data_IF_634252905667
#
_entry.id   IF_634252905667
#
_cell.length_a   1.000
_cell.length_b   1.000
_cell.length_c   1.000
_cell.angle_alpha   90.00
_cell.angle_beta   90.00
_cell.angle_gamma   90.00
#
_symmetry.space_group_name_H-M   'P 1'
#
loop_
_entity.id
_entity.type
_entity.pdbx_description
1 polymer ?
#
# COMPACT_ATOMS: atom_id res chain seq x y z
N UNK A 1 16.32 -1.44 -12.01
CA UNK A 1 14.63 -1.24 -11.21
C UNK A 1 14.75 -2.41 -10.71
N UNK A 2 13.85 -2.60 -9.39
CA UNK A 2 13.18 -3.84 -9.01
C UNK A 2 12.20 -4.30 -9.77
N UNK A 3 12.28 -5.03 -10.32
CA UNK A 3 10.42 -5.47 -11.49
C UNK A 3 9.22 -5.31 -10.61
N UNK A 4 9.08 -5.16 -9.47
CA UNK A 4 7.79 -4.66 -8.29
C UNK A 4 7.65 -3.38 -8.74
N UNK A 5 8.52 -2.69 -8.44
CA UNK A 5 7.96 -1.59 -8.07
C UNK A 5 7.62 -0.63 -9.70
N UNK A 6 8.32 -1.31 -11.11
CA UNK A 6 7.65 -1.10 -12.90
C UNK A 6 5.93 -1.80 -12.88
N UNK A 7 6.01 -2.88 -12.36
CA UNK A 7 4.86 -3.70 -11.89
C UNK A 7 3.33 -2.71 -11.37
N UNK A 8 3.64 -1.97 -9.97
CA UNK A 8 3.22 -0.96 -9.58
C UNK A 8 2.94 0.28 -10.10
N UNK A 9 3.85 1.00 -10.85
CA UNK A 9 3.47 2.01 -11.68
C UNK A 9 3.05 1.90 -12.78
N UNK A 10 2.90 0.90 -13.59
CA UNK A 10 2.10 0.57 -15.04
C UNK A 10 0.90 0.28 -14.96
N UNK A 11 0.53 -1.16 -13.80
CA UNK A 11 -0.87 -2.00 -13.52
C UNK A 11 -1.38 -1.43 -12.38
N UNK A 12 -0.89 -0.61 -11.69
CA UNK A 12 -1.60 -0.03 -9.90
C UNK A 12 -1.69 -1.05 -8.79
N UNK A 13 -1.42 -2.39 -9.69
CA UNK A 13 -1.35 -3.30 -8.32
C UNK A 13 -0.09 -4.49 -8.20
N UNK A 14 0.01 -5.47 -7.35
CA UNK A 14 0.57 -6.88 -7.34
C UNK A 14 0.01 -7.78 -6.19
N UNK A 15 0.04 -8.77 -6.89
CA UNK A 15 -0.09 -10.19 -5.93
C UNK A 15 1.48 -10.86 -5.33
N UNK A 16 1.25 -10.45 -4.04
CA UNK A 16 2.52 -11.05 -3.30
C UNK A 16 1.70 -12.77 -2.12
N UNK A 17 2.01 -13.82 -2.67
CA UNK A 17 1.62 -14.72 -1.52
C UNK A 17 -0.12 -14.63 -1.78
N UNK A 18 -0.39 -14.83 -0.29
CA UNK A 18 -2.18 -14.76 -0.09
C UNK A 18 -2.69 -13.48 -0.30
N UNK A 19 -1.51 -12.07 -0.58
CA UNK A 19 -2.43 -10.83 -0.62
C UNK A 19 -2.60 -10.06 -1.83
N UNK A 20 -2.88 -9.46 -2.16
CA UNK A 20 -3.54 -8.97 -3.54
C UNK A 20 -3.36 -7.03 -2.62
N UNK A 21 -2.29 -6.12 -3.10
CA UNK A 21 -1.90 -4.62 -3.30
C UNK A 21 -2.31 -4.28 -4.02
N UNK A 22 -3.12 -3.03 -4.20
CA UNK A 22 -3.46 -2.21 -5.65
C UNK A 22 -3.20 -0.25 -4.52
N UNK A 23 -2.29 0.12 -5.40
CA UNK A 23 -2.37 1.73 -5.30
C UNK A 23 -3.53 2.30 -5.64
N UNK A 24 -4.17 3.37 -5.05
CA UNK A 24 -5.05 4.07 -5.41
C UNK A 24 -5.19 5.42 -4.77
N UNK A 25 -5.91 6.19 -5.46
CA UNK A 25 -6.25 7.74 -5.05
C UNK A 25 -7.67 8.29 -4.01
N UNK A 26 -7.35 8.60 -3.21
CA UNK A 26 -8.04 9.11 -2.43
C UNK A 26 -8.26 10.86 -2.94
N UNK A 27 -9.07 11.21 -4.27
CA UNK A 27 -9.75 12.30 -4.81
C UNK A 27 -10.51 12.59 -3.82
N UNK A 28 -10.56 13.82 -2.50
CA UNK A 28 -11.98 14.37 -2.16
C UNK A 28 -12.02 15.29 -3.46
N UNK A 29 -13.42 15.08 -3.85
CA UNK A 29 -14.19 15.88 -4.49
C UNK A 29 -13.43 17.30 -5.17
N UNK A 30 -13.30 17.61 -6.71
CA UNK A 30 -12.43 18.50 -6.90
C UNK A 30 -13.01 20.20 -7.06
N UNK A 31 -12.95 20.67 -5.75
CA UNK A 31 -13.60 21.83 -5.67
C UNK A 31 -12.59 22.39 -4.24
N UNK A 32 -11.41 22.91 -4.64
CA UNK A 32 -10.23 23.65 -3.90
C UNK A 32 -9.23 22.60 -4.04
N UNK A 33 -7.85 22.98 -4.33
CA UNK A 33 -6.82 22.83 -4.10
C UNK A 33 -6.80 21.16 -4.84
N UNK A 34 -5.71 21.01 -6.00
CA UNK A 34 -5.45 19.86 -7.16
C UNK A 34 -4.31 19.02 -6.25
N UNK A 35 -4.74 18.95 -5.29
CA UNK A 35 -4.23 17.89 -4.02
C UNK A 35 -4.92 16.60 -4.24
N UNK A 36 -3.72 15.33 -4.48
CA UNK A 36 -3.66 14.21 -4.71
C UNK A 36 -3.00 13.48 -3.02
N UNK A 37 -4.14 12.25 -2.53
CA UNK A 37 -3.01 11.66 -1.41
C UNK A 37 -3.56 9.87 -1.89
N UNK A 38 -2.18 9.73 -1.97
CA UNK A 38 -2.15 7.86 -2.02
C UNK A 38 -2.88 7.30 -1.37
N UNK A 39 -3.23 6.46 -1.43
CA UNK A 39 -3.86 5.23 -0.96
C UNK A 39 -3.22 3.61 -1.14
N UNK A 40 -3.27 3.23 -0.21
CA UNK A 40 -3.00 1.70 -0.77
C UNK A 40 -3.93 0.97 0.41
N UNK A 41 -4.45 -0.09 -0.50
CA UNK A 41 -5.32 -0.91 -0.35
C UNK A 41 -5.19 -2.74 -0.43
N UNK A 42 -5.02 -2.89 1.10
CA UNK A 42 -4.65 -4.68 0.59
C UNK A 42 -5.94 -5.81 1.31
N UNK A 43 -5.75 -6.57 0.05
CA UNK A 43 -6.73 -7.58 0.61
C UNK A 43 -6.13 -9.28 0.71
N UNK A 44 -6.53 -9.82 1.42
CA UNK A 44 -5.66 -11.11 1.96
C UNK A 44 -6.90 -12.42 1.86
N UNK A 45 -6.30 -12.96 0.79
CA UNK A 45 -6.96 -14.13 -0.03
C UNK A 45 -7.49 -15.05 1.21
N UNK A 46 -6.98 -15.50 2.43
CA UNK A 46 -6.86 -15.83 3.60
C UNK A 46 -8.32 -15.99 3.98
N UNK A 47 -8.18 -14.86 4.89
CA UNK A 47 -8.93 -14.35 5.72
C UNK A 47 -10.31 -13.40 4.80
N UNK A 48 -10.15 -13.11 3.37
CA UNK A 48 -10.93 -13.34 2.49
C UNK A 48 -11.40 -11.33 2.97
N UNK A 49 -10.29 -10.98 3.96
CA UNK A 49 -10.56 -9.30 4.30
C UNK A 49 -9.67 -8.22 3.82
N UNK A 50 -10.26 -6.93 3.85
CA UNK A 50 -9.79 -6.18 3.26
C UNK A 50 -9.12 -5.09 4.46
N UNK A 51 -7.69 -4.51 3.67
CA UNK A 51 -7.13 -3.68 4.90
C UNK A 51 -6.39 -2.78 4.13
N UNK A 52 -6.39 -1.62 4.80
CA UNK A 52 -5.78 -0.19 4.26
C UNK A 52 -4.25 0.03 4.86
N UNK A 53 -3.63 1.05 4.73
CA UNK A 53 -2.18 1.15 5.14
C UNK A 53 -2.53 2.29 5.83
N UNK A 54 -2.64 2.48 6.98
CA UNK A 54 -2.29 3.76 7.33
C UNK A 54 -1.11 4.36 7.69
N UNK A 55 -0.50 5.00 6.53
CA UNK A 55 0.86 5.69 7.05
C UNK A 55 0.64 7.45 6.48
N UNK A 56 1.18 8.29 7.05
CA UNK A 56 1.15 9.78 7.06
C UNK A 56 1.74 10.24 5.32
N UNK A 57 0.32 10.32 4.20
CA UNK A 57 1.09 10.74 3.31
C UNK A 57 1.18 12.31 3.10
N UNK A 58 2.13 13.30 2.38
CA UNK A 58 1.81 14.24 2.24
C UNK A 58 1.13 14.21 1.11
N UNK A 59 0.80 15.49 0.73
CA UNK A 59 -0.77 16.00 -0.56
C UNK A 59 0.59 16.15 -1.71
N UNK A 60 0.17 15.63 -2.83
CA UNK A 60 0.81 15.94 -3.84
C UNK A 60 0.20 16.09 -5.19
N UNK A 61 1.00 16.91 -6.23
CA UNK A 61 0.13 17.63 -7.57
C UNK A 61 -0.10 16.68 -8.54
N UNK A 62 0.31 15.31 -8.64
CA UNK A 62 -0.19 14.46 -9.63
C UNK A 62 -0.23 12.77 -9.11
N UNK A 63 -0.15 12.43 -10.33
CA UNK A 63 -0.56 10.41 -9.69
C UNK A 63 0.87 9.96 -9.77
N UNK A 64 1.44 10.45 -10.53
CA UNK A 64 2.85 9.83 -10.25
C UNK A 64 3.98 9.81 -9.18
N UNK A 65 3.92 10.93 -8.63
CA UNK A 65 4.04 10.92 -7.53
C UNK A 65 3.37 10.50 -6.41
N UNK A 66 2.36 10.52 -6.46
CA UNK A 66 1.60 9.65 -5.26
C UNK A 66 1.89 7.61 -5.32
N UNK A 67 2.10 7.66 -6.70
CA UNK A 67 2.80 6.62 -6.34
C UNK A 67 4.07 5.83 -5.50
N UNK A 68 4.85 7.29 -6.41
CA UNK A 68 6.20 7.04 -5.73
C UNK A 68 6.19 7.44 -3.99
N UNK A 69 5.77 7.74 -3.28
CA UNK A 69 5.03 8.01 -1.93
C UNK A 69 4.50 6.17 -1.84
N UNK A 70 3.39 5.98 -2.37
CA UNK A 70 3.03 4.47 -2.22
C UNK A 70 4.07 3.48 -1.80
N UNK A 71 4.58 3.37 -2.94
CA UNK A 71 6.04 2.41 -3.80
C UNK A 71 7.13 2.44 -2.23
N UNK A 72 7.61 3.55 -1.91
CA UNK A 72 8.25 4.21 -0.52
C UNK A 72 8.00 3.31 0.57
N UNK A 73 6.86 3.91 0.96
CA UNK A 73 6.33 3.09 2.02
C UNK A 73 6.30 1.46 2.09
N UNK A 74 6.11 1.12 1.13
CA UNK A 74 6.31 -0.66 0.91
C UNK A 74 7.37 -0.87 0.84
N UNK A 75 8.59 -0.12 0.42
CA UNK A 75 10.28 -0.47 0.03
C UNK A 75 10.67 -0.40 1.59
N UNK A 76 10.25 0.49 2.79
CA UNK A 76 10.22 0.67 3.91
C UNK A 76 9.48 -0.40 4.56
N UNK A 77 8.76 -1.09 4.14
CA UNK A 77 8.35 -2.36 4.91
C UNK A 77 8.97 -3.50 4.66
N UNK A 78 9.20 -3.22 3.48
CA UNK A 78 10.31 -4.61 2.19
C UNK A 78 11.25 -4.90 3.53
N UNK A 79 12.02 -3.87 3.55
CA UNK A 79 13.30 -3.70 4.29
C UNK A 79 13.24 -3.39 6.14
N UNK A 80 12.15 -4.22 6.32
CA UNK A 80 12.28 -4.41 8.01
C UNK A 80 11.27 -3.12 8.48
N UNK A 81 10.74 -2.23 8.14
CA UNK A 81 9.82 -0.87 9.24
C UNK A 81 8.39 -2.01 9.03
N UNK A 82 7.62 -2.37 10.52
CA UNK A 82 6.63 -2.72 10.67
C UNK A 82 5.50 -2.30 9.55
N UNK A 83 4.49 -3.26 9.25
CA UNK A 83 3.43 -2.64 8.70
C UNK A 83 2.24 -1.90 9.18
N UNK A 84 1.66 -0.97 8.82
CA UNK A 84 0.16 -0.44 9.56
C UNK A 84 -0.77 -1.10 8.97
N UNK A 85 -1.04 -2.28 8.83
CA UNK A 85 -2.50 -2.45 8.28
C UNK A 85 -3.77 -2.12 9.50
N UNK A 86 -4.68 -1.27 8.67
CA UNK A 86 -5.57 -1.33 9.17
C UNK A 86 -7.12 -2.19 8.69
N UNK A 87 -7.96 -2.64 9.24
CA UNK A 87 -9.26 -2.83 9.26
C UNK A 87 -10.20 -1.85 9.03
N UNK A 88 -9.95 -0.96 9.85
CA UNK A 88 -11.06 0.31 10.23
C UNK A 88 -10.20 1.11 11.32
N UNK A 89 -10.69 2.78 10.82
CA UNK A 89 -9.83 3.53 11.28
C UNK A 89 -9.38 3.92 12.81
N UNK A 90 -10.40 2.50 13.21
CA UNK A 90 -10.20 2.60 15.28
C UNK A 90 -9.78 1.16 15.64
N UNK A 91 -9.41 -0.18 14.12
CA UNK A 91 -9.09 -0.93 14.19
C UNK A 91 -8.01 -1.73 13.16
N UNK A 92 -6.93 -1.76 14.00
CA UNK A 92 -5.40 -2.55 13.33
C UNK A 92 -5.66 -3.60 12.74
N UNK A 93 -5.42 -4.08 11.37
CA UNK A 93 -5.31 -5.84 11.38
C UNK A 93 -4.47 -6.97 12.29
N UNK A 94 -4.91 -7.79 12.77
CA UNK A 94 -4.37 -8.94 14.31
C UNK A 94 -3.04 -9.25 13.49
N UNK A 95 -1.89 -9.57 14.54
CA UNK A 95 -0.83 -9.43 14.51
C UNK A 95 -0.47 -10.90 13.67
N UNK A 96 -1.34 -11.89 13.24
CA UNK A 96 -1.01 -12.98 12.61
C UNK A 96 -0.92 -11.99 11.07
N UNK A 97 -2.01 -11.68 10.25
CA UNK A 97 -2.07 -10.47 9.24
C UNK A 97 -0.59 -9.74 9.27
N UNK A 98 -0.35 -9.37 10.11
CA UNK A 98 0.47 -8.09 9.88
C UNK A 98 1.98 -8.76 9.60
N UNK A 99 2.14 -10.16 10.51
CA UNK A 99 3.10 -10.76 10.22
C UNK A 99 3.47 -11.56 8.95
N UNK A 100 2.16 -12.24 8.59
CA UNK A 100 2.01 -12.92 6.83
C UNK A 100 2.49 -11.90 6.10
N UNK A 101 2.19 -10.82 6.11
CA UNK A 101 2.24 -9.32 4.98
C UNK A 101 3.57 -9.37 5.02
N UNK A 102 4.04 -8.98 5.99
CA UNK A 102 5.71 -8.70 5.78
C UNK A 102 6.55 -9.58 5.91
N UNK A 103 6.69 -11.05 6.02
CA UNK A 103 6.94 -11.81 5.14
C UNK A 103 6.57 -12.12 3.86
N UNK A 104 5.88 -11.77 3.37
CA UNK A 104 5.12 -12.14 2.13
C UNK A 104 6.05 -10.52 0.96
N UNK A 105 5.99 -9.46 1.59
CA UNK A 105 6.56 -8.53 1.23
C UNK A 105 8.31 -8.85 0.67
N UNK A 106 8.54 -9.53 1.68
CA UNK A 106 10.11 -9.99 1.75
C UNK A 106 10.52 -10.53 0.31
N UNK A 107 9.32 -11.43 -0.47
CA UNK A 107 9.94 -11.79 -1.74
C UNK A 107 9.91 -10.67 -2.94
N UNK A 108 9.61 -9.56 -2.65
CA UNK A 108 9.76 -8.73 -3.52
C UNK A 108 11.47 -8.19 -3.20
N UNK A 109 12.07 -8.29 -2.39
CA UNK A 109 13.98 -8.11 -2.31
C UNK A 109 14.75 -9.17 -3.16
N UNK A 110 14.25 -9.23 -4.43
CA UNK A 110 14.45 -10.68 -4.98
C UNK A 110 15.03 -9.53 -6.26
#
# INVERSE_FOLDING_TARGET
>A
MEEWKEQLREEGYIEIGDFFIELSIDMECPCKDDEVYPTITVYDNKTESWYYIDEPFEPVNNFTEAWEQAIKVLEDYINGKEPRLKRSPKKFASDDVIKRFAEALKTLKR
#
